data_IF_436089951887
#
_entry.id   IF_436089951887
#
_cell.length_a   1.000
_cell.length_b   1.000
_cell.length_c   1.000
_cell.angle_alpha   90.00
_cell.angle_beta   90.00
_cell.angle_gamma   90.00
#
_symmetry.space_group_name_H-M   'P 1'
#
loop_
_entity.id
_entity.type
_entity.pdbx_description
1 polymer ?
#
# COMPACT_ATOMS: atom_id res chain seq x y z
N UNK A 1 -20.56 -5.24 21.84
CA UNK A 1 -20.70 -4.54 21.16
C UNK A 1 -20.66 -3.25 21.61
N UNK A 2 -19.21 -2.59 21.50
CA UNK A 2 -18.86 -1.46 22.24
C UNK A 2 -18.66 -0.57 21.12
N UNK A 3 -19.59 0.34 21.35
CA UNK A 3 -19.14 1.31 19.68
C UNK A 3 -17.75 2.72 20.47
N UNK A 4 -16.58 2.18 20.01
CA UNK A 4 -15.96 3.11 19.96
C UNK A 4 -15.89 4.31 19.14
N UNK A 5 -16.44 5.74 19.72
CA UNK A 5 -16.57 6.72 19.22
C UNK A 5 -14.83 7.26 18.90
N UNK A 6 -14.30 7.72 18.01
CA UNK A 6 -13.01 8.06 17.34
C UNK A 6 -13.53 9.87 17.83
N UNK A 7 -12.26 9.76 18.56
CA UNK A 7 -11.27 10.70 18.76
C UNK A 7 -10.47 11.36 17.69
N UNK A 8 -11.06 12.74 17.44
CA UNK A 8 -10.04 13.67 16.91
C UNK A 8 -8.93 13.98 16.65
N UNK A 9 -8.13 13.37 17.48
CA UNK A 9 -6.87 13.59 17.66
C UNK A 9 -5.71 13.49 16.45
N UNK A 10 -5.87 13.18 15.79
CA UNK A 10 -5.54 12.72 14.18
C UNK A 10 -4.44 14.03 13.79
N UNK A 11 -3.07 14.58 14.46
CA UNK A 11 -1.96 14.62 14.40
C UNK A 11 -0.84 13.99 13.55
N UNK A 12 -1.65 13.08 13.29
CA UNK A 12 -0.20 11.93 12.18
C UNK A 12 0.22 12.26 11.02
N UNK A 13 -1.00 12.61 10.33
CA UNK A 13 -0.70 12.94 8.58
C UNK A 13 -0.20 14.35 8.68
N UNK A 14 -0.21 15.15 9.44
CA UNK A 14 0.80 16.57 9.15
C UNK A 14 1.89 16.61 9.60
N UNK A 15 2.15 15.99 10.89
CA UNK A 15 3.25 16.06 11.00
C UNK A 15 4.31 14.91 10.10
N UNK A 16 3.70 14.20 9.47
CA UNK A 16 4.84 13.86 8.13
C UNK A 16 4.92 14.60 7.13
N UNK A 17 3.81 15.43 6.88
CA UNK A 17 4.15 16.67 5.69
C UNK A 17 4.79 17.76 6.46
N UNK A 18 4.95 18.09 7.66
CA UNK A 18 5.90 18.87 8.48
C UNK A 18 7.62 18.65 8.77
N UNK A 19 7.04 17.07 8.60
CA UNK A 19 8.81 17.00 8.69
C UNK A 19 9.58 16.25 7.72
N UNK A 20 9.08 16.35 6.44
CA UNK A 20 9.31 16.25 4.94
C UNK A 20 10.08 17.92 4.47
N UNK A 21 9.34 18.90 4.95
CA UNK A 21 9.14 20.06 4.88
C UNK A 21 10.66 20.42 5.95
N UNK A 22 10.98 19.95 6.79
CA UNK A 22 11.94 20.75 7.88
C UNK A 22 12.99 19.51 7.52
N UNK A 23 12.97 18.36 6.59
CA UNK A 23 14.28 17.31 5.62
C UNK A 23 15.23 18.40 5.04
N UNK A 24 15.72 19.20 5.00
CA UNK A 24 16.38 19.68 4.22
C UNK A 24 17.42 20.32 5.01
N UNK A 25 17.80 20.03 6.01
CA UNK A 25 19.24 20.30 7.28
C UNK A 25 19.51 18.49 7.49
N UNK A 26 20.26 18.01 6.70
CA UNK A 26 20.62 17.04 6.90
C UNK A 26 20.35 15.72 6.16
N UNK A 27 20.69 14.69 5.47
CA UNK A 27 20.22 13.51 4.74
C UNK A 27 19.76 12.31 5.39
N UNK A 28 18.67 12.64 5.96
CA UNK A 28 17.82 12.14 6.69
C UNK A 28 17.52 10.45 5.84
N UNK A 29 17.87 9.28 6.57
CA UNK A 29 17.35 8.15 5.94
C UNK A 29 15.40 8.17 6.50
N UNK A 30 14.71 8.18 4.98
CA UNK A 30 13.48 8.45 5.10
C UNK A 30 12.77 6.55 5.04
N UNK A 31 12.77 5.90 6.25
CA UNK A 31 12.26 3.99 6.09
C UNK A 31 10.57 4.08 6.04
N UNK A 32 9.96 4.87 6.47
CA UNK A 32 8.55 5.17 6.96
C UNK A 32 7.24 4.83 5.33
N UNK A 33 8.14 5.22 4.01
CA UNK A 33 6.92 4.98 3.06
C UNK A 33 7.37 3.86 2.27
N UNK A 34 6.83 3.23 1.26
CA UNK A 34 6.76 2.03 0.89
C UNK A 34 7.53 2.18 -0.93
N UNK A 35 7.53 3.08 -0.92
CA UNK A 35 8.25 3.76 -2.59
C UNK A 35 9.21 2.98 -2.60
N UNK A 36 9.63 2.44 -3.78
CA UNK A 36 10.92 1.88 -4.21
C UNK A 36 11.76 2.66 -4.04
N UNK A 37 12.92 2.69 -3.30
CA UNK A 37 14.01 3.28 -3.02
C UNK A 37 14.86 3.24 -4.30
N UNK A 38 15.30 2.35 -5.12
CA UNK A 38 16.22 2.22 -6.46
C UNK A 38 16.06 2.92 -7.65
N UNK A 39 14.93 3.96 -6.82
CA UNK A 39 14.45 5.04 -8.30
C UNK A 39 13.88 4.55 -9.10
N UNK A 40 13.11 5.52 -9.88
CA UNK A 40 12.44 5.02 -11.37
C UNK A 40 13.79 4.06 -12.30
N UNK A 41 13.35 3.61 -13.41
CA UNK A 41 13.84 2.72 -14.27
C UNK A 41 14.46 4.38 -15.06
N UNK A 42 15.17 3.98 -15.74
CA UNK A 42 15.67 4.85 -16.85
C UNK A 42 14.77 5.08 -17.82
N UNK A 43 14.15 4.66 -18.36
CA UNK A 43 13.61 4.66 -19.51
C UNK A 43 11.96 5.65 -18.76
N UNK A 44 11.52 6.04 -17.59
CA UNK A 44 10.63 7.07 -17.37
C UNK A 44 11.60 7.91 -17.22
N UNK A 45 12.83 8.51 -16.84
CA UNK A 45 13.61 9.89 -17.35
C UNK A 45 13.56 10.16 -18.53
N UNK A 46 13.82 9.14 -19.33
CA UNK A 46 13.54 9.83 -20.60
C UNK A 46 12.69 9.99 -20.93
N UNK A 47 11.43 9.58 -21.05
CA UNK A 47 10.11 9.30 -21.92
C UNK A 47 10.04 10.77 -21.07
N UNK A 48 9.88 11.40 -19.81
CA UNK A 48 9.77 12.58 -19.39
C UNK A 48 10.55 13.83 -19.89
N UNK A 49 11.75 13.36 -20.71
CA UNK A 49 12.81 14.68 -20.73
C UNK A 49 12.36 14.90 -22.44
N UNK A 50 11.98 13.66 -23.10
CA UNK A 50 12.05 13.80 -24.31
C UNK A 50 10.23 14.01 -24.61
N UNK A 51 9.15 14.45 -23.92
CA UNK A 51 7.70 15.45 -23.97
C UNK A 51 7.69 16.41 -24.82
N UNK A 52 6.65 16.74 -25.63
CA UNK A 52 6.70 17.36 -26.70
C UNK A 52 5.78 18.21 -26.30
N UNK A 53 5.13 19.72 -26.97
CA UNK A 53 4.35 20.38 -26.79
C UNK A 53 2.57 20.26 -26.99
N UNK A 54 2.81 18.84 -27.80
CA UNK A 54 1.55 18.34 -28.12
C UNK A 54 1.03 17.30 -27.06
N UNK A 55 2.71 16.55 -25.99
CA UNK A 55 1.80 16.03 -25.05
C UNK A 55 1.74 16.96 -23.67
N UNK A 56 2.07 17.85 -23.54
CA UNK A 56 1.58 19.09 -22.58
C UNK A 56 0.11 19.68 -22.94
N UNK A 57 -0.28 19.52 -24.22
CA UNK A 57 -1.54 20.05 -24.42
C UNK A 57 -2.75 18.65 -25.09
N UNK A 58 -2.27 17.45 -24.75
CA UNK A 58 -3.13 16.86 -25.08
C UNK A 58 -4.18 16.46 -23.88
N UNK A 59 -5.30 16.27 -24.42
CA UNK A 59 -6.86 16.30 -23.67
C UNK A 59 -6.62 14.93 -22.62
N UNK A 60 -6.81 14.91 -21.48
CA UNK A 60 -7.23 13.77 -20.36
C UNK A 60 -7.45 12.33 -20.83
N UNK A 61 -8.52 12.21 -21.22
CA UNK A 61 -9.44 11.74 -21.68
C UNK A 61 -8.46 10.21 -22.85
N UNK A 62 -7.63 10.66 -23.18
CA UNK A 62 -7.04 9.97 -24.79
C UNK A 62 -5.92 9.08 -23.30
N UNK A 63 -5.13 10.18 -22.56
CA UNK A 63 -4.06 9.32 -21.84
C UNK A 63 -5.37 8.18 -20.52
N UNK A 64 -6.01 8.19 -20.16
CA UNK A 64 -6.76 7.34 -19.32
C UNK A 64 -7.32 6.07 -20.24
N UNK A 65 -7.58 6.20 -21.44
CA UNK A 65 -7.75 5.52 -22.63
C UNK A 65 -6.34 4.42 -22.62
N UNK A 66 -5.14 5.23 -23.00
CA UNK A 66 -3.87 4.25 -23.59
C UNK A 66 -3.51 4.02 -22.06
N UNK A 67 -3.86 4.33 -20.95
CA UNK A 67 -3.39 3.73 -19.21
C UNK A 67 -4.28 2.31 -19.09
N UNK A 68 -5.64 2.64 -19.74
CA UNK A 68 -6.06 1.51 -19.78
C UNK A 68 -5.97 0.07 -20.72
N UNK A 69 -5.55 0.34 -21.27
CA UNK A 69 -4.92 -0.71 -22.85
C UNK A 69 -3.55 -1.34 -22.42
N UNK A 70 -2.93 -0.29 -21.65
CA UNK A 70 -1.56 -0.41 -21.36
C UNK A 70 -1.55 -1.66 -20.23
N UNK A 71 -2.21 -1.39 -19.50
CA UNK A 71 -2.44 -2.23 -18.14
C UNK A 71 -3.53 -3.19 -18.44
N UNK A 72 -3.82 -3.66 -19.37
CA UNK A 72 -5.14 -4.39 -20.39
C UNK A 72 -3.84 -5.70 -21.02
N UNK A 73 -2.72 -4.81 -21.49
CA UNK A 73 -1.85 -5.73 -22.01
C UNK A 73 -0.93 -6.59 -21.02
N UNK A 74 -0.53 -5.75 -20.05
CA UNK A 74 0.55 -6.41 -19.21
C UNK A 74 -0.08 -7.38 -18.15
N UNK A 75 -1.41 -7.25 -17.84
CA UNK A 75 -1.80 -7.96 -17.06
C UNK A 75 -2.94 -9.55 -17.53
N UNK A 76 -3.09 -8.69 -19.05
CA UNK A 76 -3.93 -10.36 -20.02
C UNK A 76 -5.12 -10.37 -19.83
N UNK A 77 -6.01 -8.78 -19.46
CA UNK A 77 -7.27 -9.15 -19.59
C UNK A 77 -7.80 -8.28 -20.56
N UNK A 78 -8.82 -8.39 -20.88
CA UNK A 78 -10.17 -7.27 -21.56
C UNK A 78 -9.99 -6.29 -21.26
N UNK A 79 -9.94 -4.73 -21.96
CA UNK A 79 -9.57 -3.19 -21.36
C UNK A 79 -11.44 -3.48 -20.62
N UNK A 80 -12.13 -3.81 -21.06
CA UNK A 80 -13.31 -3.34 -20.93
C UNK A 80 -13.39 -3.97 -19.04
N UNK A 81 -12.69 -4.82 -18.59
CA UNK A 81 -12.89 -5.10 -17.04
C UNK A 81 -11.76 -4.46 -16.81
N UNK A 82 -11.08 -2.96 -16.51
CA UNK A 82 -10.53 -2.11 -16.16
C UNK A 82 -11.00 -0.37 -16.37
N UNK A 83 -10.72 0.17 -15.28
CA UNK A 83 -11.14 1.37 -15.39
C UNK A 83 -9.83 2.30 -14.79
N UNK A 84 -9.10 3.54 -15.86
CA UNK A 84 -7.74 3.89 -15.32
C UNK A 84 -8.49 4.95 -14.39
N UNK A 85 -7.56 5.29 -13.33
CA UNK A 85 -7.78 6.13 -12.18
C UNK A 85 -6.83 6.86 -11.90
N UNK A 86 -6.49 7.77 -11.08
CA UNK A 86 -5.54 8.60 -10.30
C UNK A 86 -4.83 8.10 -9.13
N UNK A 87 -4.86 6.39 -9.10
CA UNK A 87 -3.98 5.27 -8.18
C UNK A 87 -5.02 4.51 -6.91
N UNK A 88 -4.61 3.39 -6.38
CA UNK A 88 -5.54 3.21 -5.11
C UNK A 88 -6.58 3.81 -4.18
N UNK A 89 -5.92 4.95 -4.03
CA UNK A 89 -6.61 5.79 -2.80
C UNK A 89 -7.56 6.73 -3.98
N UNK A 90 -7.81 7.04 -4.65
CA UNK A 90 -8.60 7.88 -5.29
C UNK A 90 -10.00 6.62 -5.73
N UNK A 91 -9.54 5.63 -5.87
CA UNK A 91 -10.60 4.54 -6.07
C UNK A 91 -11.08 4.27 -4.51
N UNK A 92 -10.36 3.77 -3.62
CA UNK A 92 -11.31 3.75 -2.33
C UNK A 92 -12.20 5.00 -2.33
N UNK A 93 -11.66 6.54 -2.06
CA UNK A 93 -12.23 7.08 -2.00
C UNK A 93 -13.87 7.60 -2.83
N UNK A 94 -13.48 7.27 -3.69
CA UNK A 94 -15.00 6.78 -5.13
C UNK A 94 -15.62 5.57 -4.30
N UNK A 95 -14.71 4.32 -3.96
CA UNK A 95 -16.19 3.30 -3.07
C UNK A 95 -16.30 4.08 -1.88
N UNK A 96 -15.97 4.94 -1.15
CA UNK A 96 -16.46 5.71 -0.11
C UNK A 96 -17.62 6.59 -0.38
N UNK A 97 -16.92 7.34 -1.54
CA UNK A 97 -18.50 8.25 -1.42
C UNK A 97 -20.01 7.53 -2.31
N UNK A 98 -19.39 6.51 -2.88
CA UNK A 98 -20.74 5.25 -4.03
C UNK A 98 -21.20 4.26 -2.96
N UNK A 99 -20.44 4.22 -2.32
CA UNK A 99 -20.41 2.92 -1.85
C UNK A 99 -22.43 2.78 -1.05
N UNK A 100 -23.56 2.12 -1.29
CA UNK A 100 -24.97 2.51 -1.14
C UNK A 100 -25.25 2.13 0.55
N UNK A 101 -25.91 2.60 1.32
CA UNK A 101 -26.13 2.84 3.06
C UNK A 101 -25.60 1.44 3.37
N UNK A 102 -25.00 0.23 2.63
CA UNK A 102 -24.76 -0.41 3.30
C UNK A 102 -23.15 -0.58 4.62
N UNK A 103 -22.86 -1.80 4.90
CA UNK A 103 -21.69 -1.54 6.09
C UNK A 103 -20.51 -2.21 5.12
N UNK A 104 -18.93 -1.29 5.43
CA UNK A 104 -17.75 -1.59 5.06
C UNK A 104 -17.06 -1.68 5.96
N UNK A 105 -16.67 -3.26 6.01
CA UNK A 105 -15.53 -3.81 6.43
C UNK A 105 -14.14 -3.49 6.75
N UNK A 106 -12.95 -2.88 7.15
CA UNK A 106 -11.27 -3.11 6.44
C UNK A 106 -10.84 -4.14 7.46
N UNK A 107 -10.09 -4.87 6.84
CA UNK A 107 -9.50 -6.06 7.68
C UNK A 107 -8.24 -5.33 8.17
N UNK A 108 -8.28 -5.62 9.37
CA UNK A 108 -6.82 -4.97 10.27
C UNK A 108 -6.21 -5.91 10.78
N UNK A 109 -4.65 -5.86 10.44
CA UNK A 109 -4.40 -4.59 11.02
C UNK A 109 -4.54 -4.05 9.51
N UNK A 110 -4.17 -2.04 9.72
CA UNK A 110 -4.09 -1.52 8.38
C UNK A 110 -3.84 -0.26 8.45
N UNK A 111 -3.34 0.58 7.49
CA UNK A 111 -2.89 1.88 7.44
C UNK A 111 -3.92 2.75 7.99
N UNK A 112 -3.20 3.68 8.84
CA UNK A 112 -4.45 4.98 9.21
C UNK A 112 -5.10 5.78 7.95
N UNK A 113 -4.20 6.25 6.89
CA UNK A 113 -4.39 6.06 5.69
C UNK A 113 -5.95 5.76 5.17
N UNK A 114 -5.55 4.43 5.10
CA UNK A 114 -6.73 4.00 4.96
C UNK A 114 -7.99 3.86 5.37
N UNK A 115 -7.79 3.61 6.75
CA UNK A 115 -8.71 4.25 7.72
C UNK A 115 -9.63 5.28 7.62
N UNK A 116 -8.67 6.40 7.28
CA UNK A 116 -9.53 7.85 7.24
C UNK A 116 -10.15 8.22 5.93
N UNK A 117 -9.95 6.91 5.49
CA UNK A 117 -10.82 7.37 4.23
C UNK A 117 -12.47 6.82 4.13
N UNK A 118 -12.55 6.79 5.48
CA UNK A 118 -14.32 5.90 5.87
C UNK A 118 -14.49 6.70 6.50
N UNK A 119 -14.49 8.15 6.98
CA UNK A 119 -14.80 8.61 8.51
C UNK A 119 -16.25 9.21 8.52
N UNK A 120 -17.05 8.19 9.98
CA UNK A 120 -18.30 8.70 10.29
C UNK A 120 -19.27 7.52 9.51
N UNK A 121 -19.09 6.49 8.62
CA UNK A 121 -19.95 5.32 8.09
C UNK A 121 -18.98 4.44 8.97
N UNK A 122 -20.14 3.43 9.74
CA UNK A 122 -20.01 2.76 10.85
C UNK A 122 -19.28 1.27 9.77
N UNK A 123 -18.01 1.32 9.65
CA UNK A 123 -17.68 -0.03 9.21
C UNK A 123 -17.16 -0.54 10.08
N UNK A 124 -16.81 -1.99 10.40
CA UNK A 124 -16.49 -2.78 11.13
C UNK A 124 -15.44 -2.88 11.09
N UNK A 125 -13.79 -3.21 12.24
CA UNK A 125 -12.82 -3.74 11.58
C UNK A 125 -12.55 -5.20 12.13
N UNK A 126 -12.00 -5.92 11.24
CA UNK A 126 -12.13 -7.35 12.08
C UNK A 126 -10.66 -7.62 12.22
N UNK A 127 -9.85 -7.57 13.79
CA UNK A 127 -8.76 -7.49 13.97
C UNK A 127 -8.23 -8.96 13.91
N UNK A 128 -7.28 -9.28 13.57
CA UNK A 128 -6.05 -10.59 12.87
C UNK A 128 -5.26 -10.19 14.57
N UNK A 129 -4.67 -11.43 14.18
CA UNK A 129 -3.48 -11.85 15.21
C UNK A 129 -2.03 -10.69 14.28
N UNK A 130 -2.26 -9.58 14.19
CA UNK A 130 -0.98 -8.98 13.59
C UNK A 130 -0.87 -8.87 11.55
N UNK A 131 -1.94 -10.25 11.26
CA UNK A 131 -2.00 -10.22 9.89
C UNK A 131 -3.03 -10.74 9.75
N UNK A 132 -3.99 -10.58 8.55
CA UNK A 132 -5.03 -10.78 7.85
C UNK A 132 -5.12 -12.08 8.27
N UNK A 133 -6.17 -13.14 8.38
CA UNK A 133 -6.53 -14.15 7.94
C UNK A 133 -7.98 -14.78 6.87
N UNK A 134 -7.94 -15.85 6.54
CA UNK A 134 -8.90 -16.38 5.72
C UNK A 134 -10.10 -16.32 6.49
N UNK A 135 -9.78 -16.97 7.64
CA UNK A 135 -11.18 -17.29 8.38
C UNK A 135 -11.98 -15.41 8.35
N UNK A 136 -11.39 -14.51 8.91
CA UNK A 136 -11.38 -13.41 9.35
C UNK A 136 -12.23 -12.60 7.94
N UNK A 137 -11.54 -13.43 6.54
CA UNK A 137 -12.14 -12.54 5.06
C UNK A 137 -13.47 -13.22 5.21
N UNK A 138 -13.82 -14.02 5.76
CA UNK A 138 -14.50 -15.09 5.65
C UNK A 138 -15.92 -14.80 6.00
N UNK A 139 -15.62 -14.50 7.79
CA UNK A 139 -16.31 -13.76 9.07
C UNK A 139 -16.60 -12.17 8.27
N UNK A 140 -15.62 -11.18 7.81
CA UNK A 140 -15.95 -10.08 7.34
C UNK A 140 -17.19 -9.81 6.09
N UNK A 141 -17.02 -11.17 5.18
CA UNK A 141 -17.51 -10.84 3.83
C UNK A 141 -19.19 -11.11 4.47
N UNK A 142 -19.44 -12.45 5.20
CA UNK A 142 -20.42 -12.83 5.97
C UNK A 142 -21.29 -11.54 6.41
N UNK A 143 -20.52 -10.98 7.29
CA UNK A 143 -20.83 -9.38 8.17
C UNK A 143 -21.16 -8.33 7.54
N UNK A 144 -20.46 -8.06 6.15
CA UNK A 144 -20.50 -6.82 5.60
C UNK A 144 -21.03 -6.66 4.15
N UNK A 145 -21.32 -5.75 3.64
CA UNK A 145 -22.02 -5.76 1.99
C UNK A 145 -20.78 -5.41 1.09
N UNK A 146 -19.82 -4.84 2.01
CA UNK A 146 -18.18 -4.41 0.88
C UNK A 146 -17.15 -5.11 2.31
N UNK A 147 -15.58 -5.44 1.75
CA UNK A 147 -15.21 -5.57 2.54
C UNK A 147 -13.85 -5.40 1.59
N UNK A 148 -12.53 -4.43 2.85
CA UNK A 148 -11.12 -4.15 1.96
C UNK A 148 -10.14 -5.01 2.46
N UNK A 149 -9.16 -5.29 1.65
CA UNK A 149 -8.23 -6.08 1.77
C UNK A 149 -7.11 -5.88 1.62
N UNK A 150 -5.76 -5.60 2.10
CA UNK A 150 -4.70 -4.99 1.08
C UNK A 150 -3.90 -6.42 0.90
N UNK A 151 -3.27 -6.90 -0.39
CA UNK A 151 -2.69 -7.95 -0.59
C UNK A 151 -1.93 -7.74 -1.57
N UNK A 152 -0.54 -7.61 -1.24
CA UNK A 152 -0.14 -7.88 0.02
C UNK A 152 -0.19 -7.29 0.49
N UNK A 153 -0.12 -7.44 2.38
CA UNK A 153 -0.44 -6.79 3.57
C UNK A 153 0.27 -5.31 3.55
N UNK A 154 -0.04 -4.13 3.15
CA UNK A 154 0.55 -3.19 3.92
C UNK A 154 1.28 -2.62 4.56
N UNK A 155 1.28 -3.33 6.07
CA UNK A 155 2.15 -3.16 7.03
C UNK A 155 3.12 -4.47 7.38
N UNK A 156 2.77 -5.68 6.56
CA UNK A 156 3.33 -6.43 7.30
C UNK A 156 4.19 -6.83 5.98
N UNK A 157 3.68 -6.83 4.67
CA UNK A 157 4.02 -7.39 3.49
C UNK A 157 3.50 -9.05 3.81
N UNK A 158 2.86 -9.60 4.31
CA UNK A 158 2.41 -10.89 4.28
C UNK A 158 0.93 -11.00 2.86
N UNK A 159 1.37 -12.28 2.11
CA UNK A 159 0.39 -12.53 0.74
C UNK A 159 -0.02 -13.71 0.84
N UNK A 160 -1.72 -13.01 1.28
CA UNK A 160 -2.48 -14.65 1.17
C UNK A 160 -2.77 -15.37 0.02
N UNK A 161 -2.65 -16.55 -0.27
CA UNK A 161 -3.13 -17.34 -1.45
C UNK A 161 -4.22 -16.66 -2.66
N UNK A 162 -4.29 -16.12 -3.64
CA UNK A 162 -5.01 -15.57 -4.24
C UNK A 162 -6.42 -16.40 -4.85
N UNK A 163 -6.01 -17.89 -4.71
CA UNK A 163 -6.56 -18.88 -5.38
C UNK A 163 -7.84 -18.90 -3.94
N UNK A 164 -7.26 -19.26 -3.12
CA UNK A 164 -8.05 -19.33 -1.70
C UNK A 164 -8.73 -17.80 -1.21
N UNK A 165 -7.98 -17.27 -1.49
CA UNK A 165 -8.80 -15.45 -1.22
C UNK A 165 -10.34 -15.39 -2.30
N UNK A 166 -9.81 -15.91 -3.76
CA UNK A 166 -11.20 -15.66 -4.63
C UNK A 166 -12.02 -16.89 -4.13
N UNK A 167 -11.89 -18.25 -3.59
CA UNK A 167 -12.45 -19.06 -2.85
C UNK A 167 -13.48 -18.50 -1.82
N UNK A 168 -12.90 -17.80 -0.80
CA UNK A 168 -13.78 -17.42 -0.26
C UNK A 168 -14.96 -15.69 -0.03
N UNK A 169 -13.97 -15.19 -1.40
CA UNK A 169 -15.48 -14.22 -1.93
C UNK A 169 -16.24 -15.16 -2.62
N UNK A 170 -16.32 -16.15 -3.77
CA UNK A 170 -17.13 -16.80 -4.12
C UNK A 170 -18.30 -17.52 -3.39
N UNK A 171 -18.09 -17.72 -2.16
CA UNK A 171 -18.93 -18.04 -0.91
C UNK A 171 -19.79 -16.96 -0.67
N UNK A 172 -19.85 -15.86 -0.70
CA UNK A 172 -20.64 -14.56 -0.39
C UNK A 172 -20.57 -13.38 -1.28
N UNK A 173 -21.11 -14.01 -2.46
CA UNK A 173 -21.47 -13.25 -3.87
C UNK A 173 -22.35 -12.07 -3.34
N UNK A 174 -23.16 -12.17 -2.63
CA UNK A 174 -23.58 -10.88 -2.02
C UNK A 174 -23.24 -9.72 -1.61
N UNK A 175 -21.66 -9.89 -1.48
CA UNK A 175 -20.96 -8.95 -0.79
C UNK A 175 -19.86 -8.73 -1.82
N UNK A 176 -19.50 -7.55 -1.85
CA UNK A 176 -18.27 -6.82 -2.71
C UNK A 176 -16.77 -7.50 -1.59
N UNK A 177 -15.79 -7.88 -2.48
CA UNK A 177 -14.63 -7.80 -1.93
C UNK A 177 -13.81 -6.96 -3.10
N UNK A 178 -13.35 -5.60 -2.34
CA UNK A 178 -11.90 -4.88 -3.08
C UNK A 178 -10.70 -5.12 -2.51
N UNK A 179 -10.11 -5.55 -2.93
CA UNK A 179 -8.34 -5.89 -2.78
C UNK A 179 -7.27 -4.89 -3.16
N UNK A 180 -7.08 -4.52 -2.61
CA UNK A 180 -5.70 -3.40 -2.82
C UNK A 180 -4.42 -4.04 -2.85
N UNK A 181 -4.15 -4.41 -4.14
CA UNK A 181 -2.76 -4.55 -4.81
C UNK A 181 -1.60 -3.81 -5.04
N UNK A 182 -1.87 -2.58 -4.03
CA UNK A 182 -0.72 -1.51 -4.65
C UNK A 182 0.90 -2.21 -4.66
N UNK A 183 0.95 -3.01 -3.74
CA UNK A 183 2.42 -3.82 -3.12
C UNK A 183 2.51 -5.04 -4.13
N UNK A 184 1.34 -5.64 -5.20
CA UNK A 184 1.91 -6.69 -5.38
C UNK A 184 3.12 -6.56 -6.53
N UNK A 185 3.41 -5.28 -6.97
CA UNK A 185 4.63 -5.31 -8.04
C UNK A 185 5.91 -5.59 -7.65
N UNK A 186 6.11 -5.36 -6.15
CA UNK A 186 7.25 -6.03 -5.51
C UNK A 186 7.41 -7.41 -5.44
N UNK A 187 6.38 -8.18 -5.72
CA UNK A 187 6.67 -9.83 -5.58
C UNK A 187 7.50 -10.12 -6.69
N UNK A 188 7.94 -11.52 -6.73
CA UNK A 188 9.21 -12.20 -7.66
C UNK A 188 7.86 -12.50 -8.80
N UNK A 189 6.49 -12.78 -8.72
CA UNK A 189 5.70 -13.15 -9.36
C UNK A 189 4.26 -12.87 -9.08
N UNK A 190 4.29 -11.79 -9.62
CA UNK A 190 2.98 -10.14 -9.18
C UNK A 190 1.52 -11.07 -9.95
N UNK A 191 2.59 -11.69 -11.18
CA UNK A 191 0.91 -12.17 -12.36
C UNK A 191 0.25 -13.40 -11.31
N UNK A 192 0.97 -14.57 -10.83
CA UNK A 192 0.75 -15.81 -9.96
C UNK A 192 -0.14 -15.14 -8.38
N UNK A 193 0.31 -14.20 -8.26
CA UNK A 193 0.19 -13.64 -6.61
C UNK A 193 -0.86 -12.91 -6.98
N UNK A 194 -1.96 -12.10 -7.97
CA UNK A 194 -2.84 -11.26 -8.37
C UNK A 194 -4.33 -12.16 -8.11
N UNK A 195 -5.56 -11.34 -7.67
CA UNK A 195 -6.54 -11.65 -8.41
C UNK A 195 -7.33 -10.96 -8.80
N UNK A 196 -6.29 -10.69 -10.16
CA UNK A 196 -6.92 -10.24 -11.38
C UNK A 196 -6.99 -11.24 -12.39
N UNK A 197 -8.02 -11.76 -12.99
CA UNK A 197 -8.43 -12.44 -13.93
C UNK A 197 -8.87 -13.70 -13.33
N UNK A 198 -9.17 -13.96 -12.14
CA UNK A 198 -9.88 -14.87 -11.43
C UNK A 198 -11.38 -14.84 -11.59
N UNK A 199 -12.55 -15.51 -11.20
CA UNK A 199 -13.69 -16.35 -11.61
C UNK A 199 -14.44 -15.89 -10.75
N UNK A 200 -13.66 -15.17 -9.64
CA UNK A 200 -14.86 -14.16 -8.64
C UNK A 200 -15.82 -12.84 -9.17
N UNK A 201 -16.83 -12.97 -9.48
CA UNK A 201 -17.37 -11.60 -9.99
C UNK A 201 -17.94 -10.78 -9.06
N UNK A 202 -17.57 -11.17 -7.99
CA UNK A 202 -17.90 -9.70 -6.48
C UNK A 202 -16.10 -9.23 -5.83
N UNK A 203 -15.44 -9.15 -6.81
CA UNK A 203 -14.02 -9.10 -6.93
C UNK A 203 -13.58 -7.70 -7.68
N UNK A 204 -13.24 -6.49 -6.78
CA UNK A 204 -12.73 -5.36 -7.58
C UNK A 204 -10.85 -5.60 -6.96
N UNK A 205 -10.18 -5.55 -7.70
CA UNK A 205 -8.79 -5.31 -7.57
C UNK A 205 -8.67 -3.96 -7.98
N UNK A 206 -7.80 -3.60 -7.37
CA UNK A 206 -6.62 -1.84 -7.20
C UNK A 206 -5.53 -2.14 -7.51
N UNK A 207 -4.75 -1.55 -8.79
CA UNK A 207 -3.78 -1.99 -9.19
C UNK A 207 -2.84 -0.53 -9.40
N UNK A 208 -1.57 -0.15 -9.06
CA UNK A 208 -0.96 0.95 -8.99
C UNK A 208 0.71 0.49 -9.58
N UNK A 209 1.71 0.52 -10.59
CA UNK A 209 2.91 0.60 -10.76
C UNK A 209 3.88 1.90 -9.85
N UNK A 210 3.45 2.73 -9.71
CA UNK A 210 3.72 3.66 -8.80
C UNK A 210 4.99 3.48 -7.84
N UNK A 211 4.40 3.10 -6.46
CA UNK A 211 5.59 2.41 -5.60
C UNK A 211 6.53 1.68 -5.54
N UNK A 212 5.80 0.63 -6.33
CA UNK A 212 7.28 -0.26 -7.54
C UNK A 212 8.24 0.36 -8.65
N UNK A 213 7.76 1.62 -9.12
CA UNK A 213 8.55 1.97 -10.48
C UNK A 213 9.30 3.30 -9.58
N UNK A 214 9.64 3.35 -8.09
CA UNK A 214 9.90 4.25 -7.36
C UNK A 214 9.45 5.91 -7.75
N UNK A 215 8.07 6.17 -8.63
CA UNK A 215 7.18 7.13 -8.86
C UNK A 215 6.47 7.69 -7.88
N UNK A 216 6.99 7.78 -6.72
CA UNK A 216 6.14 8.37 -5.42
C UNK A 216 5.31 9.77 -5.74
N UNK A 217 5.44 10.47 -6.91
CA UNK A 217 4.87 11.59 -7.37
C UNK A 217 3.75 11.61 -8.35
N UNK A 218 3.50 10.20 -8.88
CA UNK A 218 2.56 9.87 -9.91
C UNK A 218 1.22 9.66 -9.35
N UNK A 219 0.45 9.64 -9.93
CA UNK A 219 -0.71 8.92 -9.42
C UNK A 219 -1.55 9.25 -10.43
N UNK A 220 -1.12 7.31 -10.59
CA UNK A 220 -1.91 6.57 -12.08
C UNK A 220 -2.40 4.79 -11.09
N UNK A 221 -3.32 4.63 -11.90
CA UNK A 221 -3.51 2.73 -11.36
C UNK A 221 -5.08 2.80 -12.47
N UNK A 222 -4.93 1.50 -11.78
CA UNK A 222 -6.54 0.72 -12.59
C UNK A 222 -6.98 -0.04 -11.41
N UNK A 223 -8.74 0.00 -11.62
CA UNK A 223 -9.28 -0.92 -11.02
C UNK A 223 -10.36 -2.10 -11.98
N UNK A 224 -9.43 -3.04 -11.95
CA UNK A 224 -10.08 -4.45 -12.28
C UNK A 224 -11.38 -5.53 -11.64
N UNK A 225 -12.47 -5.33 -12.26
CA UNK A 225 -13.44 -6.57 -12.49
C UNK A 225 -13.95 -7.30 -13.01
N UNK A 226 -14.04 -8.87 -13.05
CA UNK A 226 -15.28 -9.28 -14.47
C UNK A 226 -16.76 -8.44 -14.18
N UNK A 227 -17.06 -8.11 -13.24
CA UNK A 227 -18.31 -7.30 -13.35
C UNK A 227 -18.34 -5.87 -14.02
N UNK A 228 -18.17 -5.73 -15.07
CA UNK A 228 -18.25 -4.42 -15.35
C UNK A 228 -19.39 -3.49 -15.18
N UNK A 229 -20.37 -3.58 -14.70
CA UNK A 229 -21.69 -2.91 -14.19
C UNK A 229 -21.00 -2.39 -12.91
N UNK A 230 -20.47 -3.47 -12.15
CA UNK A 230 -19.98 -2.67 -11.11
C UNK A 230 -18.54 -1.64 -11.40
N UNK A 231 -17.77 -1.90 -11.93
CA UNK A 231 -17.00 -1.02 -12.12
C UNK A 231 -17.49 0.62 -13.16
N UNK A 232 -18.78 0.20 -13.60
CA UNK A 232 -19.03 1.95 -14.10
C UNK A 232 -19.85 2.52 -13.34
N UNK A 233 -20.55 1.85 -12.14
CA UNK A 233 -21.37 2.35 -10.95
C UNK A 233 -20.59 2.90 -9.91
N UNK A 234 -19.59 2.30 -10.09
CA UNK A 234 -18.16 2.68 -8.90
C UNK A 234 -17.89 3.78 -9.74
N UNK A 235 -17.05 3.63 -10.26
CA UNK A 235 -15.87 4.72 -10.99
C UNK A 235 -16.31 5.42 -12.37
N UNK A 236 -17.40 5.75 -12.60
CA UNK A 236 -18.09 6.29 -13.84
C UNK A 236 -16.96 7.34 -14.29
N UNK A 237 -16.23 7.17 -15.52
CA UNK A 237 -15.09 8.39 -15.68
C UNK A 237 -15.39 9.77 -16.47
N UNK A 238 -17.19 10.05 -16.12
CA UNK A 238 -17.26 10.91 -16.88
C UNK A 238 -17.26 11.88 -15.27
N UNK A 239 -17.69 11.01 -13.89
CA UNK A 239 -17.28 11.63 -12.56
C UNK A 239 -15.90 12.17 -11.92
N UNK A 240 -15.17 11.22 -12.55
CA UNK A 240 -13.47 10.80 -11.92
C UNK A 240 -12.77 12.46 -12.30
N UNK A 241 -11.80 12.89 -11.38
CA UNK A 241 -10.79 13.24 -11.91
C UNK A 241 -9.63 12.02 -12.62
N UNK A 242 -9.49 13.40 -13.87
CA UNK A 242 -8.84 12.37 -14.98
C UNK A 242 -7.61 12.17 -14.70
N UNK A 243 -6.53 11.08 -15.31
CA UNK A 243 -5.64 10.91 -15.16
C UNK A 243 -4.89 11.97 -15.82
N UNK A 244 -3.32 12.27 -15.11
CA UNK A 244 -2.67 13.22 -16.22
C UNK A 244 -1.68 12.71 -17.25
N UNK A 245 -1.43 13.13 -17.93
CA UNK A 245 -0.91 12.99 -19.23
C UNK A 245 -0.01 12.60 -19.56
N UNK A 246 1.07 13.43 -18.24
CA UNK A 246 2.47 13.20 -18.05
C UNK A 246 2.14 11.71 -17.27
N UNK A 247 1.80 11.48 -16.11
CA UNK A 247 1.53 10.51 -15.47
C UNK A 247 1.57 9.03 -15.72
N UNK A 248 0.33 9.24 -16.70
CA UNK A 248 0.05 7.93 -18.08
C UNK A 248 1.75 7.67 -18.57
N UNK A 249 2.33 8.94 -19.51
CA UNK A 249 4.13 8.86 -20.03
C UNK A 249 5.04 7.72 -18.95
N UNK A 250 4.59 8.58 -17.36
CA UNK A 250 5.63 8.11 -17.05
C UNK A 250 5.21 6.45 -16.65
N UNK A 251 4.14 6.38 -16.40
CA UNK A 251 3.98 4.68 -16.11
C UNK A 251 3.65 3.70 -17.07
N UNK A 252 3.33 4.29 -18.64
CA UNK A 252 3.79 3.21 -19.59
C UNK A 252 5.46 2.63 -20.06
N UNK A 253 6.21 4.02 -19.57
CA UNK A 253 7.70 3.64 -19.43
C UNK A 253 8.05 2.86 -18.54
N UNK A 254 7.39 2.44 -17.27
CA UNK A 254 7.64 2.07 -16.30
C UNK A 254 7.64 0.54 -16.12
N UNK A 255 5.83 0.20 -16.79
CA UNK A 255 5.38 -0.90 -16.86
C UNK A 255 6.03 -1.33 -18.41
N UNK A 256 6.76 -0.96 -19.12
CA UNK A 256 7.43 -1.35 -20.50
C UNK A 256 9.10 -1.65 -19.69
N UNK A 257 9.28 -0.86 -18.49
CA UNK A 257 11.06 -1.51 -18.08
C UNK A 257 10.77 -3.18 -17.23
N UNK A 258 10.66 -4.37 -17.95
CA UNK A 258 10.69 -5.56 -17.57
C UNK A 258 11.98 -6.09 -16.77
N UNK A 259 12.98 -5.89 -18.05
CA UNK A 259 14.56 -6.43 -17.34
C UNK A 259 14.64 -5.51 -15.90
N UNK A 260 14.73 -4.34 -15.65
CA UNK A 260 14.73 -3.52 -14.75
C UNK A 260 14.07 -4.26 -13.43
N UNK A 261 12.33 -4.45 -13.79
CA UNK A 261 11.16 -4.71 -12.87
C UNK A 261 12.39 -6.04 -11.99
N UNK A 262 12.77 -7.03 -12.82
CA UNK A 262 12.93 -8.41 -12.69
C UNK A 262 14.58 -8.18 -11.93
N UNK A 263 15.24 -7.32 -12.02
CA UNK A 263 16.76 -7.19 -11.04
C UNK A 263 16.09 -6.69 -9.93
N UNK A 264 15.75 -5.70 -10.25
CA UNK A 264 14.78 -4.61 -8.65
C UNK A 264 14.00 -5.92 -7.77
N UNK A 265 13.36 -6.08 -8.33
CA UNK A 265 12.26 -7.49 -7.33
C UNK A 265 13.59 -8.81 -6.75
N UNK A 266 14.53 -9.24 -7.52
CA UNK A 266 15.90 -10.40 -6.62
C UNK A 266 16.49 -8.85 -5.51
N UNK A 267 16.71 -8.03 -6.16
CA UNK A 267 17.70 -7.33 -4.46
C UNK A 267 16.48 -6.45 -3.64
N UNK A 268 14.95 -6.41 -4.22
CA UNK A 268 14.63 -6.04 -2.41
C UNK A 268 14.14 -7.38 -2.22
N UNK A 269 13.89 -8.33 -2.74
CA UNK A 269 13.98 -9.72 -1.41
C UNK A 269 15.01 -9.65 -0.76
N UNK A 270 16.19 -9.59 -1.19
CA UNK A 270 17.43 -10.05 -0.74
C UNK A 270 17.79 -8.22 0.79
N UNK A 271 17.28 -7.32 0.37
CA UNK A 271 17.12 -6.29 0.88
C UNK A 271 16.22 -6.82 2.48
N UNK A 272 14.76 -7.17 1.78
CA UNK A 272 13.96 -7.59 2.83
C UNK A 272 14.05 -8.54 3.84
N UNK A 273 14.66 -9.52 2.97
CA UNK A 273 15.16 -10.74 4.06
C UNK A 273 16.28 -10.18 5.30
N UNK A 274 16.91 -9.28 4.72
CA UNK A 274 18.06 -8.34 5.49
C UNK A 274 17.64 -7.55 6.29
N UNK A 275 16.98 -7.01 6.10
CA UNK A 275 15.85 -6.00 7.06
C UNK A 275 15.37 -6.99 8.14
N UNK A 276 14.79 -8.35 7.71
CA UNK A 276 14.26 -8.83 9.14
C UNK A 276 15.56 -9.52 10.10
N UNK A 277 16.72 -9.61 9.53
CA UNK A 277 17.44 -9.82 10.57
C UNK A 277 17.88 -8.92 11.58
N UNK A 278 17.99 -7.75 10.84
CA UNK A 278 18.08 -6.70 11.15
C UNK A 278 17.56 -5.94 12.70
N UNK A 279 16.64 -6.19 12.14
CA UNK A 279 15.39 -5.65 13.20
C UNK A 279 15.01 -6.41 14.29
N UNK A 280 15.17 -8.13 14.45
CA UNK A 280 15.04 -8.89 15.33
C UNK A 280 15.54 -8.33 16.63
N UNK A 281 16.61 -8.34 16.49
CA UNK A 281 17.24 -7.84 18.09
C UNK A 281 16.26 -6.74 18.85
N UNK A 282 15.29 -5.87 18.03
CA UNK A 282 14.01 -5.05 18.56
C UNK A 282 13.12 -5.32 18.95
N UNK A 283 12.59 -6.90 18.90
CA UNK A 283 11.35 -7.17 18.98
C UNK A 283 10.80 -8.12 18.09
N UNK A 284 9.48 -8.68 18.15
CA UNK A 284 8.88 -9.81 16.75
C UNK A 284 8.92 -8.77 15.68
N UNK A 285 9.75 -9.28 14.89
CA UNK A 285 9.43 -9.24 13.37
C UNK A 285 7.96 -10.11 12.51
N UNK A 286 7.17 -9.72 12.19
CA UNK A 286 6.11 -9.74 11.74
C UNK A 286 6.69 -11.09 10.35
N UNK A 287 6.46 -12.44 9.75
CA UNK A 287 7.01 -12.95 9.24
C UNK A 287 6.41 -12.86 8.01
N UNK A 288 6.60 -11.83 6.67
CA UNK A 288 6.13 -11.66 5.54
C UNK A 288 6.92 -11.92 4.16
N UNK A 289 6.10 -11.94 3.02
CA UNK A 289 7.43 -11.94 1.85
C UNK A 289 8.64 -11.34 1.63
N UNK A 290 9.19 -12.35 1.59
CA UNK A 290 10.59 -11.42 1.48
C UNK A 290 11.11 -10.30 0.08
N UNK A 291 9.92 -10.18 -0.81
CA UNK A 291 10.50 -9.63 -1.97
C UNK A 291 9.63 -8.38 -1.56
N UNK A 292 8.43 -7.87 -0.86
CA UNK A 292 8.13 -7.02 -0.35
C UNK A 292 8.77 -5.75 0.81
N UNK A 293 9.07 -4.43 0.29
CA UNK A 293 9.82 -3.64 0.74
C UNK A 293 9.79 -3.25 2.57
N UNK A 294 8.76 -3.98 3.01
CA UNK A 294 8.59 -3.69 4.40
C UNK A 294 8.45 -4.21 5.37
N UNK A 295 8.84 -4.36 6.28
CA UNK A 295 8.98 -5.53 7.79
C UNK A 295 7.61 -4.27 9.05
N UNK A 296 6.90 -5.44 9.13
CA UNK A 296 6.47 -4.80 10.39
C UNK A 296 7.09 -5.70 11.92
N UNK A 297 7.77 -4.71 12.54
CA UNK A 297 8.38 -5.16 14.17
C UNK A 297 7.04 -4.67 15.08
N UNK A 298 6.33 -5.62 15.89
CA UNK A 298 5.74 -5.61 16.57
C UNK A 298 6.31 -5.64 18.55
N UNK A 299 6.70 -4.15 19.38
CA UNK A 299 6.70 -4.46 20.21
C UNK A 299 6.24 -3.28 21.66
N UNK A 300 6.27 -3.48 22.32
CA UNK A 300 5.37 -2.36 23.27
C UNK A 300 6.30 -1.17 23.59
N UNK A 301 7.30 -1.03 23.59
CA UNK A 301 8.55 -0.27 22.77
C UNK A 301 8.28 0.51 21.56
N UNK A 302 7.74 0.38 21.16
CA UNK A 302 7.16 1.07 19.67
C UNK A 302 7.65 2.68 19.30
N UNK A 303 7.04 3.22 20.67
CA UNK A 303 7.17 5.02 20.79
C UNK A 303 8.61 5.16 20.97
N UNK A 304 9.41 4.61 21.85
CA UNK A 304 10.63 4.83 22.46
C UNK A 304 11.49 4.35 21.28
N UNK A 305 11.44 3.39 20.40
CA UNK A 305 12.11 2.93 18.99
C UNK A 305 12.11 4.19 18.26
N UNK A 306 10.69 4.47 17.90
CA UNK A 306 10.47 5.96 16.50
C UNK A 306 11.12 6.68 16.59
N UNK A 307 11.27 7.28 18.30
CA UNK A 307 11.96 8.65 18.87
C UNK A 307 13.15 8.26 18.72
N UNK A 308 14.19 6.99 19.01
CA UNK A 308 15.56 6.78 19.05
C UNK A 308 15.66 6.54 18.07
N UNK A 309 15.04 5.97 16.56
CA UNK A 309 15.43 5.86 15.26
C UNK A 309 15.67 7.28 14.63
N UNK A 310 14.07 7.91 15.10
CA UNK A 310 14.31 9.68 14.55
C UNK A 310 15.73 10.50 15.34
N UNK A 311 16.54 10.24 16.53
CA UNK A 311 17.47 10.43 16.99
C UNK A 311 18.34 10.30 16.05
N UNK A 312 18.76 9.17 15.43
CA UNK A 312 19.98 8.34 15.08
C UNK A 312 19.65 8.83 13.39
N UNK A 313 18.38 9.59 13.20
CA UNK A 313 18.09 10.14 11.78
C UNK A 313 17.55 9.38 10.51
N UNK A 314 16.92 8.13 11.01
CA UNK A 314 16.63 7.48 10.58
C UNK A 314 14.52 7.84 10.88
N UNK A 315 13.95 7.88 9.69
CA UNK A 315 12.55 7.96 9.86
C UNK A 315 11.89 6.87 9.63
N UNK A 316 10.59 5.89 10.76
CA UNK A 316 10.18 4.83 10.69
C UNK A 316 8.68 5.17 10.82
N UNK A 317 7.42 4.39 10.52
CA UNK A 317 6.80 4.48 10.71
C UNK A 317 5.85 3.64 11.96
N UNK A 318 5.76 4.73 12.69
CA UNK A 318 4.84 4.40 13.85
C UNK A 318 3.45 3.56 13.50
N UNK A 319 3.24 2.27 14.17
CA UNK A 319 1.72 1.92 14.10
C UNK A 319 1.28 1.51 15.42
N UNK A 320 -0.25 1.51 15.67
CA UNK A 320 -0.81 1.15 16.92
C UNK A 320 -1.84 0.62 17.18
N UNK A 321 -2.58 0.62 18.16
CA UNK A 321 -3.63 -0.12 18.13
C UNK A 321 -5.17 0.38 17.49
N UNK A 322 -4.76 1.85 16.81
CA UNK A 322 -5.90 2.29 15.87
C UNK A 322 -5.76 1.50 14.47
N UNK A 323 -4.90 1.01 14.14
CA UNK A 323 -4.17 0.62 13.19
C UNK A 323 -4.53 -0.83 13.09
N UNK A 324 -4.69 -1.53 14.76
CA UNK A 324 -5.21 -2.99 15.13
C UNK A 324 -3.66 -3.39 15.38
N UNK A 325 -2.77 -3.00 15.86
CA UNK A 325 -1.18 -3.35 15.75
C UNK A 325 -1.41 -3.53 17.43
N UNK A 326 -0.80 -4.65 17.96
CA UNK A 326 -1.03 -4.66 19.65
C UNK A 326 0.46 -5.57 20.25
N UNK A 327 1.48 -4.84 20.54
CA UNK A 327 0.98 -3.41 21.43
C UNK A 327 1.11 -2.30 21.14
N UNK A 328 1.86 -2.33 19.91
CA UNK A 328 2.22 -1.66 19.16
C UNK A 328 3.31 -1.79 18.07
N UNK A 329 4.25 -1.33 17.23
CA UNK A 329 4.48 -1.67 16.17
C UNK A 329 5.49 -0.28 15.18
N UNK A 330 6.95 -0.87 14.55
CA UNK A 330 7.19 -0.04 13.46
C UNK A 330 7.15 -0.71 11.95
N UNK A 331 6.18 0.09 11.28
CA UNK A 331 6.37 -0.52 9.95
C UNK A 331 7.84 -0.10 9.23
N UNK A 332 8.75 -0.65 8.71
CA UNK A 332 9.94 0.15 7.81
C UNK A 332 10.19 -0.84 6.90
N UNK A 333 10.63 0.19 5.99
CA UNK A 333 10.74 0.04 4.80
C UNK A 333 12.93 -0.39 4.79
N UNK A 334 13.06 -1.39 3.60
CA UNK A 334 14.16 -2.14 3.43
C UNK A 334 14.88 -0.83 2.82
N UNK A 335 16.28 -0.66 3.83
CA UNK A 335 17.19 0.12 3.10
C UNK A 335 17.61 -0.28 2.05
N UNK A 336 18.65 0.76 0.77
CA UNK A 336 19.47 0.13 0.18
C UNK A 336 20.81 -0.45 0.62
N UNK A 337 21.78 -1.35 0.11
CA UNK A 337 22.62 -1.80 0.65
C UNK A 337 23.94 -1.04 0.66
N UNK A 338 24.00 0.38 0.36
CA UNK A 338 24.79 1.70 0.91
C UNK A 338 23.89 2.59 2.31
N UNK A 339 22.86 2.00 2.78
CA UNK A 339 22.24 2.78 3.81
C UNK A 339 22.21 1.55 5.29
N UNK A 340 22.98 0.54 4.97
CA UNK A 340 22.29 -0.63 5.57
C UNK A 340 23.44 -0.40 6.77
N UNK A 341 24.89 0.56 6.53
CA UNK A 341 26.04 0.35 8.14
C UNK A 341 24.74 1.77 8.75
N UNK A 342 24.63 2.53 8.48
CA UNK A 342 23.51 3.49 9.50
C UNK A 342 22.56 3.65 10.07
N UNK A 343 21.70 2.28 9.25
CA UNK A 343 19.83 1.23 9.77
C UNK A 343 20.91 0.68 11.09
N UNK A 344 22.34 0.20 10.96
CA UNK A 344 22.65 -1.69 11.49
C UNK A 344 23.35 -0.37 12.76
N UNK A 345 23.52 0.52 12.88
CA UNK A 345 24.33 1.46 14.15
C UNK A 345 22.83 2.15 14.87
N UNK A 346 22.01 2.16 14.09
CA UNK A 346 20.81 2.87 15.13
C UNK A 346 20.25 1.85 15.68
N UNK A 347 20.36 0.92 14.99
CA UNK A 347 19.94 -0.62 15.59
C UNK A 347 20.90 -0.57 16.76
N UNK A 348 21.97 -1.16 16.82
CA UNK A 348 22.55 -1.29 18.08
C UNK A 348 22.83 -0.43 18.78
N UNK A 349 22.64 0.93 18.76
CA UNK A 349 22.17 1.96 19.84
C UNK A 349 20.81 1.66 20.66
N UNK A 350 19.72 1.38 19.95
CA UNK A 350 18.41 0.96 20.77
C UNK A 350 18.29 -0.01 21.05
N UNK A 351 19.54 -1.08 20.69
CA UNK A 351 19.32 -2.37 21.76
C UNK A 351 19.77 -2.43 22.70
N UNK A 352 20.29 -1.34 22.75
CA UNK A 352 21.39 -1.61 24.41
C UNK A 352 20.29 -0.46 25.33
N UNK A 353 19.55 0.46 24.42
CA UNK A 353 19.48 1.34 25.32
C UNK A 353 18.14 1.17 26.40
N UNK A 354 18.33 1.24 27.48
CA UNK A 354 17.48 1.15 28.70
C UNK A 354 15.68 1.42 28.07
N UNK A 355 15.01 0.78 29.01
CA UNK A 355 13.36 1.24 28.80
C UNK A 355 13.45 2.63 29.34
N UNK A 356 13.21 3.33 29.06
CA UNK A 356 12.75 4.87 29.27
C UNK A 356 11.26 4.99 30.05
N UNK A 357 11.42 4.73 31.57
CA UNK A 357 10.35 5.17 32.05
C UNK A 357 9.75 6.19 32.01
N UNK A 358 8.71 6.41 30.69
CA UNK A 358 7.98 7.29 30.50
C UNK A 358 7.19 7.52 32.13
N UNK A 359 7.58 8.81 32.46
CA UNK A 359 6.89 9.08 33.67
C UNK A 359 5.53 9.72 33.29
N UNK A 360 4.36 8.63 34.07
CA UNK A 360 2.92 9.37 33.96
C UNK A 360 3.89 10.52 35.04
N UNK A 361 3.20 11.47 34.19
CA UNK A 361 2.38 13.13 34.91
C UNK A 361 1.14 12.93 35.22
N UNK A 362 1.15 12.51 36.47
CA UNK A 362 -0.30 12.46 36.60
C UNK A 362 -1.20 13.73 36.79
#
# INVERSE_FOLDING_TARGET
MASQTFDRSHRSTTHLAERRLRGALGARLDLAGSVNRYGPPEAVLRALRTLSPRDVQAQPSAAATRLTERYAEVLGVDPDELVAGRGPSDFLRAIAARAPHGSVAVLLPAPADLLSIFPGRGFTCFSAQQIPTLDQLDEALGQADMVILSNPHALSGVVLDPVAVAEVANRHPASTLVVDETDIEFLLDPGRSSLVGTDADNVIVLRSASEFSGMGATRTGVAWSRDRYLLRVLFDPRLGSPVSGLDVVATEAALASRVWADAVRRQLAEDGGWLAHALAPLGHVVEGNAATPVRLLVTDRAEQLAAGFAAHGVDVLLVGRAEGVHPGGLRVAAPRVSERAAFSAAVHALRDAPALELGVAG
#
